data_IF_027261977289
#
_entry.id   IF_027261977289
#
_cell.length_a   1.000
_cell.length_b   1.000
_cell.length_c   1.000
_cell.angle_alpha   90.00
_cell.angle_beta   90.00
_cell.angle_gamma   90.00
#
_symmetry.space_group_name_H-M   'P 1'
#
loop_
_entity.id
_entity.type
_entity.pdbx_description
1 polymer ?
#
# COMPACT_ATOMS: atom_id res chain seq x y z
N UNK A 1 8.70 35.77 12.53
CA UNK A 1 7.29 35.11 12.02
C UNK A 1 7.64 34.78 10.80
N UNK A 2 7.41 33.66 9.80
CA UNK A 2 6.72 32.38 10.16
C UNK A 2 6.91 31.76 9.16
N UNK A 3 7.78 30.60 9.76
CA UNK A 3 8.49 29.40 8.99
C UNK A 3 8.00 28.37 9.27
N UNK A 4 6.56 27.78 9.16
CA UNK A 4 5.63 26.65 9.07
C UNK A 4 6.22 25.93 8.16
N UNK A 5 7.22 25.05 8.14
CA UNK A 5 8.16 23.95 7.51
C UNK A 5 6.55 22.83 7.09
N UNK A 6 6.16 23.11 5.88
CA UNK A 6 5.36 22.19 5.57
C UNK A 6 5.10 20.49 5.80
N UNK A 7 4.39 19.75 6.58
CA UNK A 7 4.30 18.60 7.11
C UNK A 7 4.47 17.88 5.55
N UNK A 8 5.64 16.66 5.71
CA UNK A 8 6.08 15.99 4.56
C UNK A 8 5.45 14.69 4.89
N UNK A 9 4.26 14.56 4.25
CA UNK A 9 3.36 13.64 4.99
C UNK A 9 3.09 12.30 4.61
N UNK A 10 3.98 11.31 5.17
CA UNK A 10 3.58 9.92 4.65
C UNK A 10 2.69 9.41 4.08
N UNK A 11 2.26 9.19 2.88
CA UNK A 11 1.01 9.01 2.13
C UNK A 11 1.33 7.34 2.07
N UNK A 12 0.75 6.71 3.55
CA UNK A 12 0.57 5.12 3.92
C UNK A 12 -0.99 5.00 3.74
N UNK A 13 -1.84 4.92 2.73
CA UNK A 13 -3.31 4.87 2.53
C UNK A 13 -3.44 3.13 3.35
N UNK A 14 -4.82 3.61 3.63
CA UNK A 14 -5.24 2.36 4.74
C UNK A 14 -6.21 1.59 3.29
N UNK A 15 -5.60 0.45 3.39
CA UNK A 15 -6.70 -0.42 2.60
C UNK A 15 -7.77 -0.76 3.21
N UNK A 16 -7.94 -0.25 4.19
CA UNK A 16 -9.87 -0.68 4.49
C UNK A 16 -9.72 -2.00 5.06
N UNK A 17 -9.12 -2.53 5.35
CA UNK A 17 -9.48 -4.19 5.90
C UNK A 17 -8.03 -4.61 7.03
N UNK A 18 -8.48 -5.47 7.52
CA UNK A 18 -7.15 -5.85 8.53
C UNK A 18 -7.00 -7.49 8.00
N UNK A 19 -5.78 -7.57 8.46
CA UNK A 19 -4.73 -8.79 8.08
C UNK A 19 -5.58 -9.95 8.91
N UNK A 20 -5.44 -11.33 7.59
CA UNK A 20 -6.04 -12.68 8.01
C UNK A 20 -5.25 -13.07 9.05
N UNK A 21 -3.51 -13.00 9.36
CA UNK A 21 -2.61 -13.64 9.76
C UNK A 21 -2.79 -13.23 11.72
N UNK A 22 -2.81 -11.72 11.31
CA UNK A 22 -2.54 -10.84 12.87
C UNK A 22 -3.83 -9.96 13.07
N UNK A 23 -4.67 -9.79 12.70
CA UNK A 23 -5.73 -8.82 12.56
C UNK A 23 -5.50 -7.34 12.37
N UNK A 24 -4.17 -6.97 12.49
CA UNK A 24 -3.51 -5.32 12.20
C UNK A 24 -3.84 -5.37 10.89
N UNK A 25 -3.85 -3.63 10.86
CA UNK A 25 -4.21 -2.84 9.57
C UNK A 25 -3.70 -3.20 8.43
N UNK A 26 -4.38 -3.10 6.95
CA UNK A 26 -3.50 -3.45 6.15
C UNK A 26 -3.19 -2.26 5.32
N UNK A 27 -1.63 -1.82 4.69
CA UNK A 27 -1.32 -0.54 4.42
C UNK A 27 -1.01 -0.80 3.03
N UNK A 28 -1.40 0.67 2.09
CA UNK A 28 -0.82 0.79 0.86
C UNK A 28 0.51 1.39 1.17
N UNK A 29 1.42 0.42 -0.05
CA UNK A 29 2.96 1.04 0.44
C UNK A 29 3.21 1.25 -0.97
N UNK A 30 4.07 2.28 -1.18
CA UNK A 30 4.61 2.59 -2.92
C UNK A 30 6.32 2.30 -2.76
N UNK A 31 6.41 1.50 -3.68
CA UNK A 31 7.59 1.16 -3.70
C UNK A 31 8.02 1.24 -5.39
N UNK A 32 9.27 1.31 -5.39
CA UNK A 32 10.50 1.57 -6.85
C UNK A 32 9.48 1.11 -7.85
N UNK A 33 8.74 -0.67 -7.57
CA UNK A 33 8.34 -1.36 -8.76
C UNK A 33 6.37 -1.43 -8.38
N UNK A 34 5.83 -0.42 -8.01
CA UNK A 34 4.70 -0.25 -7.67
C UNK A 34 4.13 -0.43 -6.15
N UNK A 35 2.50 0.00 -6.44
CA UNK A 35 2.14 -0.11 -5.03
C UNK A 35 2.06 -1.25 -4.74
N UNK A 36 2.02 -1.83 -3.11
CA UNK A 36 1.72 -3.14 -3.05
C UNK A 36 1.02 -3.14 -1.52
N UNK A 37 -0.12 -4.28 -1.11
CA UNK A 37 0.04 -3.84 0.15
C UNK A 37 1.06 -4.72 1.27
N UNK A 38 1.28 -4.17 2.66
CA UNK A 38 1.97 -4.42 3.44
C UNK A 38 1.17 -4.64 4.99
N UNK A 39 1.48 -5.66 5.57
CA UNK A 39 0.80 -5.17 7.32
C UNK A 39 1.12 -4.09 7.83
N UNK A 40 0.75 -3.37 8.25
CA UNK A 40 0.97 -2.40 9.63
C UNK A 40 2.41 -3.42 10.77
N UNK A 41 1.67 -4.31 10.76
CA UNK A 41 2.42 -5.26 12.03
C UNK A 41 3.53 -5.59 11.48
N UNK A 42 4.85 -5.37 10.20
CA UNK A 42 6.01 -5.80 10.05
C UNK A 42 7.08 -5.39 11.44
N UNK A 43 7.97 -6.03 11.91
CA UNK A 43 8.26 -7.55 11.32
C UNK A 43 7.32 -8.59 11.82
N UNK A 44 6.38 -8.25 12.87
CA UNK A 44 5.72 -9.31 14.00
C UNK A 44 4.91 -9.97 12.82
N UNK A 45 4.28 -9.45 11.64
CA UNK A 45 3.62 -9.73 10.96
C UNK A 45 3.73 -9.54 9.45
N UNK A 46 4.80 -10.57 8.84
CA UNK A 46 5.13 -10.81 7.55
C UNK A 46 4.28 -10.86 6.60
N UNK A 47 3.00 -10.69 6.83
CA UNK A 47 1.95 -10.76 5.33
C UNK A 47 2.37 -9.70 4.47
N UNK A 48 2.18 -9.85 3.39
CA UNK A 48 2.31 -9.17 2.11
C UNK A 48 1.27 -9.51 1.11
N UNK A 49 0.29 -8.52 0.74
CA UNK A 49 -0.19 -8.99 -0.51
C UNK A 49 -0.03 -7.77 -1.86
N UNK A 50 0.72 -8.97 -2.27
CA UNK A 50 0.81 -8.33 -3.74
C UNK A 50 0.01 -8.36 -4.87
N UNK A 51 -0.78 -8.53 -4.51
CA UNK A 51 -2.43 -8.26 -5.12
C UNK A 51 -2.58 -6.72 -5.55
N UNK A 52 -1.72 -6.12 -6.10
CA UNK A 52 -2.13 -5.06 -7.71
C UNK A 52 -1.99 -6.30 -8.55
N UNK A 53 -3.04 -6.45 -8.88
CA UNK A 53 -3.61 -7.87 -9.87
C UNK A 53 -2.71 -7.86 -10.97
N UNK A 54 -2.01 -8.80 -11.48
CA UNK A 54 -1.83 -8.69 -13.32
C UNK A 54 -2.84 -8.65 -13.90
N UNK A 55 -3.72 -8.32 -13.72
CA UNK A 55 -5.19 -7.60 -14.20
C UNK A 55 -4.86 -6.59 -15.11
N UNK A 56 -4.02 -5.77 -14.55
CA UNK A 56 -3.72 -4.18 -15.11
C UNK A 56 -3.07 -4.50 -16.55
N UNK A 57 -2.50 -6.45 -16.37
CA UNK A 57 -2.24 -6.76 -18.35
C UNK A 57 -3.18 -6.74 -18.69
N UNK A 58 -4.37 -7.30 -18.37
CA UNK A 58 -5.34 -7.01 -19.27
C UNK A 58 -6.36 -6.11 -19.35
N UNK A 59 -5.94 -5.12 -19.10
CA UNK A 59 -6.75 -3.36 -19.43
C UNK A 59 -5.73 -2.84 -20.53
N UNK A 60 -4.84 -3.12 -20.80
CA UNK A 60 -4.11 -2.72 -21.87
C UNK A 60 -4.34 -3.68 -23.04
N UNK A 61 -4.74 -4.45 -23.30
CA UNK A 61 -5.58 -5.42 -24.20
C UNK A 61 -7.10 -4.48 -24.89
N UNK A 62 -7.81 -3.92 -23.71
CA UNK A 62 -9.01 -3.10 -24.14
C UNK A 62 -8.88 -1.65 -24.95
N UNK A 63 -7.63 -1.15 -24.93
CA UNK A 63 -7.21 0.40 -25.65
C UNK A 63 -6.24 0.12 -26.67
N UNK A 64 -6.40 -0.61 -27.79
CA UNK A 64 -6.13 -0.24 -28.83
C UNK A 64 -6.73 0.19 -29.84
#
# INVERSE_FOLDING_TARGET
MEGSGAIKGKIEEKVGRNCPECGKELIYKFSRGGKFIGCSGYPECKYLESSVNPKLQALKDKYD
#
